data_IF_712504394048
#
_entry.id   IF_712504394048
#
_cell.length_a   1.000
_cell.length_b   1.000
_cell.length_c   1.000
_cell.angle_alpha   90.00
_cell.angle_beta   90.00
_cell.angle_gamma   90.00
#
_symmetry.space_group_name_H-M   'P 1'
#
loop_
_entity.id
_entity.type
_entity.pdbx_description
1 polymer ?
#
# COMPACT_ATOMS: atom_id res chain seq x y z
N UNK A 1 -16.42 16.08 -18.92
CA UNK A 1 -15.09 16.13 -18.38
C UNK A 1 -14.61 15.14 -17.80
N UNK A 2 -13.69 14.71 -18.09
CA UNK A 2 -13.18 13.00 -17.28
C UNK A 2 -12.72 13.76 -15.63
N UNK A 3 -13.06 13.46 -14.51
CA UNK A 3 -12.61 13.84 -13.28
C UNK A 3 -11.79 12.70 -13.41
N UNK A 4 -10.24 12.82 -13.98
CA UNK A 4 -9.47 11.75 -13.49
C UNK A 4 -8.80 11.97 -12.35
N UNK A 5 -9.14 11.01 -11.33
CA UNK A 5 -8.80 10.82 -9.43
C UNK A 5 -7.60 11.08 -9.99
N UNK A 6 -7.16 12.20 -9.37
CA UNK A 6 -5.45 12.61 -9.12
C UNK A 6 -5.33 11.60 -8.22
N UNK A 7 -5.65 10.02 -7.99
CA UNK A 7 -5.25 9.17 -7.17
C UNK A 7 -4.52 8.25 -8.38
N UNK A 8 -4.58 6.93 -7.25
CA UNK A 8 -4.56 5.73 -8.20
C UNK A 8 -5.68 4.79 -9.35
N UNK A 9 -5.42 5.67 -10.77
CA UNK A 9 -6.90 5.19 -11.65
C UNK A 9 -7.42 4.00 -11.36
N UNK A 10 -8.47 4.01 -11.55
CA UNK A 10 -9.24 2.47 -11.71
C UNK A 10 -8.59 1.98 -13.40
N UNK A 11 -8.19 0.51 -13.68
CA UNK A 11 -7.74 0.03 -14.50
C UNK A 11 -8.69 -1.65 -14.17
N UNK A 12 -8.60 -1.95 -15.45
CA UNK A 12 -8.67 -3.24 -15.11
C UNK A 12 -8.11 -4.52 -14.87
N UNK A 13 -8.49 -4.54 -13.77
CA UNK A 13 -7.61 -5.76 -12.96
C UNK A 13 -7.35 -6.94 -13.12
N UNK A 14 -6.25 -7.40 -13.06
CA UNK A 14 -5.46 -8.75 -13.24
C UNK A 14 -4.60 -9.34 -12.41
N UNK A 15 -5.05 -10.80 -12.09
CA UNK A 15 -4.57 -11.00 -10.62
C UNK A 15 -2.98 -11.54 -10.66
N UNK A 16 -2.46 -10.97 -12.07
CA UNK A 16 -1.17 -10.69 -12.07
C UNK A 16 -0.47 -9.55 -11.57
N UNK A 17 -1.50 -8.24 -11.18
CA UNK A 17 -0.76 -6.89 -10.65
C UNK A 17 -0.09 -7.72 -9.47
N UNK A 18 0.92 -6.66 -9.42
CA UNK A 18 1.59 -6.33 -7.86
C UNK A 18 1.55 -4.48 -7.77
N UNK A 19 0.91 -4.40 -6.71
CA UNK A 19 1.23 -2.67 -6.46
C UNK A 19 2.80 -2.73 -5.37
N UNK A 20 3.15 -1.67 -5.78
CA UNK A 20 4.54 -1.26 -5.18
C UNK A 20 4.57 -0.04 -5.00
N UNK A 21 4.66 0.79 -3.37
CA UNK A 21 4.15 1.88 -2.72
C UNK A 21 5.90 2.34 -2.61
N UNK A 22 6.40 3.14 -3.07
CA UNK A 22 7.51 3.99 -2.19
C UNK A 22 7.56 5.01 -1.75
N UNK A 23 7.58 5.58 -0.77
CA UNK A 23 7.01 6.76 -0.27
C UNK A 23 8.34 7.09 0.90
N UNK A 24 8.47 8.40 0.21
CA UNK A 24 9.49 9.25 1.68
C UNK A 24 8.48 10.92 1.55
N UNK A 25 8.99 11.73 2.99
CA UNK A 25 8.80 13.21 2.90
C UNK A 25 7.94 13.77 1.79
N UNK A 26 8.92 13.59 0.75
CA UNK A 26 8.56 14.90 -0.57
C UNK A 26 8.48 13.96 -1.50
N UNK A 27 9.07 12.62 -1.79
CA UNK A 27 8.67 12.48 -3.29
C UNK A 27 7.91 10.58 -2.89
N UNK A 28 7.60 10.05 -4.02
CA UNK A 28 7.12 9.13 -4.15
C UNK A 28 6.77 7.77 -5.29
N UNK A 29 6.93 7.00 -5.20
CA UNK A 29 6.59 6.18 -6.16
C UNK A 29 5.68 5.19 -6.53
N UNK A 30 4.58 5.00 -6.95
CA UNK A 30 3.43 4.31 -7.05
C UNK A 30 3.86 2.96 -8.32
N UNK A 31 3.68 2.00 -8.50
CA UNK A 31 3.55 1.23 -9.37
C UNK A 31 2.55 0.05 -9.70
N UNK A 32 1.59 -0.17 -10.09
CA UNK A 32 0.81 -1.19 -10.85
C UNK A 32 1.04 -2.02 -11.83
N UNK A 33 1.75 -2.92 -11.65
CA UNK A 33 2.66 -3.94 -12.62
C UNK A 33 2.16 -4.47 -13.75
N UNK A 34 2.47 -4.15 -14.67
CA UNK A 34 1.71 -3.93 -16.47
C UNK A 34 0.72 -3.35 -16.81
N UNK A 35 0.35 -2.06 -15.64
CA UNK A 35 -1.01 -1.18 -16.04
C UNK A 35 -0.08 0.44 -15.79
N UNK A 36 0.64 0.99 -14.38
CA UNK A 36 0.74 2.42 -14.50
C UNK A 36 1.91 2.52 -13.45
N UNK A 37 2.57 3.88 -13.79
CA UNK A 37 3.70 4.25 -13.06
C UNK A 37 3.37 5.70 -12.50
N UNK A 38 3.12 6.06 -11.20
CA UNK A 38 2.73 7.66 -10.60
C UNK A 38 4.02 7.95 -9.85
N UNK A 39 4.58 8.74 -10.53
CA UNK A 39 5.89 9.67 -9.53
C UNK A 39 4.96 11.10 -8.93
N UNK A 40 5.15 10.80 -7.58
CA UNK A 40 4.91 12.14 -7.00
C UNK A 40 6.33 13.01 -6.45
N UNK A 41 6.45 14.22 -6.65
CA UNK A 41 7.36 14.46 -5.97
C UNK A 41 6.64 16.17 -5.44
N UNK A 42 7.56 16.86 -4.85
CA UNK A 42 7.09 17.86 -4.14
C UNK A 42 8.11 19.32 -4.19
N UNK A 43 7.72 20.50 -4.65
CA UNK A 43 9.34 21.23 -4.70
C UNK A 43 8.24 22.83 -4.44
N UNK A 44 8.95 23.12 -2.97
CA UNK A 44 8.05 23.82 -2.32
C UNK A 44 6.50 23.63 -2.05
N UNK A 45 5.47 24.14 -1.98
CA UNK A 45 4.11 24.11 -1.42
C UNK A 45 3.34 23.36 -2.58
N UNK A 46 3.76 23.07 -3.61
CA UNK A 46 2.96 22.29 -4.69
C UNK A 46 3.16 20.69 -4.93
N UNK A 47 2.98 19.77 -5.02
CA UNK A 47 3.10 18.25 -5.38
C UNK A 47 2.79 18.38 -7.00
N UNK A 48 3.94 17.75 -7.57
CA UNK A 48 3.59 17.26 -8.92
C UNK A 48 3.53 15.70 -8.81
N UNK A 49 2.50 15.79 -9.75
CA UNK A 49 1.79 14.12 -9.94
C UNK A 49 2.09 13.85 -11.92
N UNK A 50 3.05 12.79 -11.70
CA UNK A 50 2.98 12.60 -13.34
C UNK A 50 2.84 10.73 -13.44
N UNK A 51 1.70 10.94 -14.53
CA UNK A 51 1.58 9.25 -15.17
C UNK A 51 2.78 9.16 -16.28
N UNK A 52 3.73 8.21 -15.80
CA UNK A 52 4.92 7.58 -17.06
C UNK A 52 4.13 7.31 -18.26
N UNK A 53 3.36 6.78 -18.37
CA UNK A 53 2.67 6.14 -19.69
C UNK A 53 2.04 7.20 -20.34
N UNK A 54 1.19 7.84 -19.52
CA UNK A 54 0.37 9.12 -20.18
C UNK A 54 1.52 10.39 -20.76
N UNK A 55 2.55 10.92 -19.96
CA UNK A 55 4.04 11.48 -19.97
C UNK A 55 2.82 13.03 -19.51
N UNK A 56 1.59 12.93 -18.82
CA UNK A 56 0.81 13.82 -18.36
C UNK A 56 1.35 14.38 -17.15
N UNK A 57 1.51 15.45 -17.14
CA UNK A 57 1.39 16.00 -15.11
C UNK A 57 0.41 16.91 -14.66
N UNK A 58 0.24 17.39 -13.49
CA UNK A 58 -0.68 18.31 -12.85
C UNK A 58 -0.09 17.97 -11.43
N UNK A 59 -0.20 19.43 -10.96
CA UNK A 59 0.51 20.10 -9.60
C UNK A 59 -1.20 20.08 -8.71
N UNK A 60 -0.70 19.77 -7.64
CA UNK A 60 -1.54 19.41 -6.46
C UNK A 60 -1.14 20.22 -5.58
N UNK A 61 -2.35 20.61 -4.45
CA UNK A 61 -1.74 21.41 -2.87
C UNK A 61 -2.04 20.84 -1.72
N UNK A 62 -1.18 19.65 -2.06
CA UNK A 62 -1.32 18.66 -0.78
C UNK A 62 0.19 17.99 -0.37
N UNK A 63 0.57 17.34 0.70
CA UNK A 63 2.03 16.41 0.26
C UNK A 63 1.87 15.71 0.19
N UNK A 64 2.97 15.12 -0.11
CA UNK A 64 3.18 13.53 -0.89
C UNK A 64 2.99 12.26 -0.21
N UNK A 65 2.84 12.46 0.95
CA UNK A 65 2.28 11.14 2.01
C UNK A 65 0.93 10.92 1.54
N UNK A 66 0.31 12.33 2.24
CA UNK A 66 -1.38 12.69 1.86
C UNK A 66 -2.44 11.92 0.78
N UNK A 67 -1.82 12.68 -0.05
CA UNK A 67 -2.10 12.22 -1.53
C UNK A 67 -1.84 10.75 -1.74
N UNK A 68 -0.33 9.84 -1.10
CA UNK A 68 -0.46 8.58 -1.87
C UNK A 68 -1.28 7.99 -0.57
N UNK A 69 -1.19 8.26 0.15
CA UNK A 69 -2.19 7.65 1.69
C UNK A 69 -3.86 7.51 1.18
N UNK A 70 -4.18 8.43 0.71
CA UNK A 70 -5.93 8.49 0.20
C UNK A 70 -5.71 7.70 -1.30
N UNK A 71 -4.63 7.86 -2.01
CA UNK A 71 -4.84 6.93 -2.98
C UNK A 71 -5.14 5.08 -2.60
N UNK A 72 -3.96 4.78 -1.89
CA UNK A 72 -4.03 3.73 -1.16
C UNK A 72 -5.14 3.25 -0.48
N UNK A 73 -5.73 3.87 0.27
CA UNK A 73 -6.99 3.87 1.13
C UNK A 73 -8.04 3.54 -0.04
N UNK A 74 -8.41 4.52 -0.97
CA UNK A 74 -9.45 3.89 -2.09
C UNK A 74 -8.98 2.52 -2.89
N UNK A 75 -7.72 2.05 -3.26
CA UNK A 75 -7.47 1.35 -3.74
C UNK A 75 -7.50 -0.18 -3.18
N UNK A 76 -7.31 -0.05 -2.71
CA UNK A 76 -7.49 -1.46 -1.31
C UNK A 76 -8.91 -1.64 -1.09
N UNK A 77 -9.44 -0.57 -0.84
CA UNK A 77 -11.22 -0.66 -0.63
C UNK A 77 -12.00 -1.02 -1.74
N UNK A 78 -11.30 -0.75 -2.98
CA UNK A 78 -12.38 -1.49 -4.26
C UNK A 78 -11.39 -2.35 -5.06
N UNK A 79 -10.70 -2.78 -4.81
CA UNK A 79 -10.32 -3.60 -5.06
C UNK A 79 -10.59 -5.40 -5.20
N UNK A 80 -10.98 -5.81 -5.87
CA UNK A 80 -11.73 -7.15 -6.16
C UNK A 80 -10.65 -8.11 -6.28
N UNK A 81 -9.99 -8.50 -6.93
CA UNK A 81 -9.29 -9.36 -7.79
C UNK A 81 -7.99 -9.53 -6.61
N UNK A 82 -7.59 -10.71 -6.77
CA UNK A 82 -6.18 -10.91 -6.05
C UNK A 82 -5.20 -10.54 -6.75
N UNK A 83 -4.24 -9.82 -5.65
CA UNK A 83 -2.90 -9.24 -6.12
C UNK A 83 -1.78 -9.87 -5.83
N UNK A 84 -1.20 -10.40 -6.52
CA UNK A 84 0.25 -10.99 -7.17
C UNK A 84 1.34 -10.14 -5.55
N UNK A 85 1.45 -9.27 -5.27
CA UNK A 85 2.57 -8.60 -4.04
C UNK A 85 1.17 -7.06 -3.77
N UNK A 86 1.69 -6.78 -2.54
CA UNK A 86 1.55 -5.50 -2.18
C UNK A 86 2.90 -5.04 -1.06
N UNK A 87 2.99 -4.20 -1.83
CA UNK A 87 5.07 -4.12 -1.19
C UNK A 87 4.80 -2.71 -0.64
N UNK A 88 4.84 -1.95 0.68
CA UNK A 88 4.95 -0.79 0.97
C UNK A 88 6.88 -0.52 1.46
N UNK A 89 7.57 0.43 0.31
CA UNK A 89 8.76 0.56 1.44
C UNK A 89 9.40 2.17 1.34
N UNK A 90 9.81 2.92 1.71
CA UNK A 90 10.38 3.59 1.94
C UNK A 90 12.17 3.56 2.79
N UNK A 91 12.72 4.79 2.41
CA UNK A 91 14.49 4.24 2.87
C UNK A 91 14.58 5.26 4.51
N UNK A 92 13.65 6.11 4.52
CA UNK A 92 13.82 6.67 5.62
C UNK A 92 12.70 7.33 6.23
N UNK A 93 11.43 6.63 7.00
CA UNK A 93 10.32 7.40 6.89
C UNK A 93 9.78 7.97 8.18
N UNK A 94 9.31 9.11 8.77
CA UNK A 94 9.36 9.64 9.83
C UNK A 94 7.85 9.36 10.36
N UNK A 95 7.75 8.73 11.69
CA UNK A 95 6.59 8.36 12.63
C UNK A 95 5.39 8.67 12.22
N UNK A 96 5.43 10.03 11.83
CA UNK A 96 3.91 10.68 11.50
C UNK A 96 3.44 10.20 10.31
N UNK A 97 4.14 10.06 8.93
CA UNK A 97 4.26 9.31 7.80
C UNK A 97 4.05 7.87 7.77
N UNK A 98 4.43 7.18 8.63
CA UNK A 98 4.86 5.57 8.71
C UNK A 98 2.85 5.76 9.46
N UNK A 99 2.18 6.13 10.57
CA UNK A 99 1.40 6.38 11.31
C UNK A 99 0.38 6.05 10.07
N UNK A 100 0.24 7.46 9.16
CA UNK A 100 -0.51 7.70 8.16
C UNK A 100 -0.62 6.95 7.17
N UNK A 101 0.10 6.34 6.60
CA UNK A 101 0.34 5.19 5.64
C UNK A 101 -0.55 3.66 6.30
N UNK A 102 0.23 3.26 7.35
CA UNK A 102 -0.76 2.47 8.07
C UNK A 102 -2.27 2.79 8.36
N UNK A 103 -2.75 3.69 9.12
CA UNK A 103 -3.58 4.08 9.13
C UNK A 103 -4.95 4.22 7.43
N UNK A 104 -4.27 4.76 6.71
CA UNK A 104 -4.82 4.89 5.66
C UNK A 104 -5.05 3.49 4.91
N UNK A 105 -3.89 2.64 5.18
CA UNK A 105 -4.40 0.83 4.72
C UNK A 105 -5.38 0.34 5.43
N UNK A 106 -5.07 0.42 6.45
CA UNK A 106 -6.23 -0.05 7.44
C UNK A 106 -7.47 0.39 7.17
N UNK A 107 -7.90 1.87 7.23
CA UNK A 107 -8.96 2.47 6.59
C UNK A 107 -9.66 1.24 5.33
N UNK A 108 -8.63 1.23 4.44
CA UNK A 108 -9.45 1.08 2.93
C UNK A 108 -9.92 -0.73 2.87
N UNK A 109 -8.88 -1.19 4.07
CA UNK A 109 -9.27 -2.72 4.14
C UNK A 109 -10.66 -2.97 5.28
N UNK A 110 -10.41 -2.06 6.00
CA UNK A 110 -11.79 -2.40 7.18
C UNK A 110 -12.89 -2.10 6.12
N UNK A 111 -12.74 -1.77 5.39
CA UNK A 111 -14.11 -0.83 3.99
C UNK A 111 -14.67 -2.18 3.25
N UNK A 112 -13.95 -3.39 3.31
CA UNK A 112 -14.24 -4.18 2.43
C UNK A 112 -14.92 -5.09 3.41
N UNK A 113 -15.85 -6.25 2.52
CA UNK A 113 -16.71 -7.26 2.99
C UNK A 113 -16.30 -8.47 3.53
N UNK A 114 -14.96 -8.49 2.21
CA UNK A 114 -14.09 -9.86 2.61
C UNK A 114 -12.50 -9.65 2.36
N UNK A 115 -12.03 -10.24 3.10
CA UNK A 115 -10.36 -9.68 3.59
C UNK A 115 -9.75 -10.05 2.15
N UNK A 116 -8.16 -8.96 1.94
CA UNK A 116 -7.95 -9.01 0.92
C UNK A 116 -7.21 -9.94 0.63
N UNK A 117 -6.91 -10.46 -0.87
CA UNK A 117 -6.80 -11.43 -1.63
C UNK A 117 -5.46 -11.37 -1.97
N UNK A 118 -4.18 -11.61 -1.67
CA UNK A 118 -2.76 -11.43 -1.81
C UNK A 118 -1.82 -12.28 -1.02
N UNK A 119 -1.24 -12.57 -2.42
CA UNK A 119 -0.22 -13.76 -2.20
C UNK A 119 1.25 -13.10 -1.40
N UNK A 120 1.62 -12.57 -2.05
CA UNK A 120 2.58 -11.32 -0.97
C UNK A 120 2.85 -10.33 -0.45
N UNK A 121 2.94 -10.20 0.73
CA UNK A 121 2.97 -8.53 1.47
C UNK A 121 4.16 -8.25 1.86
N UNK A 122 5.15 -7.34 1.40
CA UNK A 122 5.96 -6.74 2.09
C UNK A 122 5.66 -5.43 2.61
N UNK A 123 6.47 -5.09 4.17
CA UNK A 123 6.20 -3.81 4.64
C UNK A 123 7.31 -3.38 5.09
N UNK A 124 8.63 -3.10 4.84
CA UNK A 124 9.41 -2.83 5.38
C UNK A 124 9.26 -0.73 6.04
N UNK A 125 8.63 -0.79 6.04
CA UNK A 125 8.29 0.58 6.43
C UNK A 125 7.04 0.63 7.56
N UNK A 126 6.81 -0.45 8.29
CA UNK A 126 5.77 -0.75 9.40
C UNK A 126 6.05 -1.63 10.37
N UNK A 127 5.93 -0.99 11.79
CA UNK A 127 6.73 -1.73 12.66
C UNK A 127 5.61 -3.08 12.66
N UNK A 128 5.93 -3.36 13.74
CA UNK A 128 5.09 -5.48 13.82
C UNK A 128 3.77 -5.14 14.36
N UNK A 129 3.61 -4.03 15.07
CA UNK A 129 2.32 -4.50 15.54
C UNK A 129 1.36 -3.76 14.28
N UNK A 130 1.98 -2.44 13.67
CA UNK A 130 0.93 -2.33 12.32
C UNK A 130 0.80 -3.34 11.13
N UNK A 131 1.62 -4.13 11.41
CA UNK A 131 1.70 -5.27 10.13
C UNK A 131 0.80 -6.32 10.74
N UNK A 132 0.62 -6.80 11.93
CA UNK A 132 0.17 -7.69 12.45
C UNK A 132 -1.35 -6.71 12.48
N UNK A 133 -1.77 -5.69 12.81
CA UNK A 133 -3.35 -5.16 12.58
C UNK A 133 -3.55 -5.23 11.21
N UNK A 134 -2.76 -4.67 10.23
CA UNK A 134 -3.41 -4.98 8.53
C UNK A 134 -3.25 -6.46 7.80
N UNK A 135 -2.66 -7.82 8.57
CA UNK A 135 -2.66 -8.83 8.44
C UNK A 135 -4.18 -9.29 8.71
N UNK A 136 -4.70 -9.45 9.87
CA UNK A 136 -6.09 -9.63 9.70
C UNK A 136 -6.77 -9.30 9.06
N UNK A 137 -6.91 -7.91 8.41
CA UNK A 137 -7.41 -7.92 6.62
C UNK A 137 -7.52 -8.78 5.60
N UNK A 138 -6.24 -9.57 5.58
CA UNK A 138 -5.74 -10.72 4.66
C UNK A 138 -6.57 -12.23 4.55
N UNK A 139 -6.76 -12.27 3.13
CA UNK A 139 -6.92 -13.71 3.23
C UNK A 139 -5.58 -14.86 3.31
N UNK A 140 -5.64 -15.40 4.40
CA UNK A 140 -4.48 -16.38 5.00
C UNK A 140 -4.76 -17.84 3.64
N UNK A 141 -5.82 -18.03 3.14
CA UNK A 141 -5.73 -19.31 2.37
C UNK A 141 -4.90 -19.37 0.85
N UNK A 142 -4.44 -17.71 0.47
CA UNK A 142 -4.16 -17.16 -0.57
C UNK A 142 -2.84 -16.64 -0.16
N UNK A 143 -2.82 -16.52 0.75
CA UNK A 143 -1.42 -15.66 1.35
C UNK A 143 -0.05 -16.63 1.45
N UNK A 144 0.94 -16.30 0.80
CA UNK A 144 2.33 -17.57 0.36
C UNK A 144 3.48 -17.12 1.07
N UNK A 145 3.78 -15.91 1.31
CA UNK A 145 4.94 -15.29 2.09
C UNK A 145 4.37 -13.73 2.44
N UNK A 146 5.14 -13.81 3.81
CA UNK A 146 4.86 -12.27 4.78
C UNK A 146 6.49 -12.17 4.39
N UNK A 147 6.99 -10.57 4.33
CA UNK A 147 8.05 -10.38 4.84
C UNK A 147 7.99 -8.68 5.53
N UNK A 148 8.57 -8.35 6.05
CA UNK A 148 8.94 -7.44 7.49
C UNK A 148 10.34 -7.25 8.22
N UNK A 149 10.65 -6.15 8.92
CA UNK A 149 11.44 -6.02 9.77
C UNK A 149 10.83 -6.02 10.99
N UNK A 150 11.48 -6.81 11.78
CA UNK A 150 11.07 -6.82 13.33
C UNK A 150 12.59 -7.32 14.31
N UNK A 151 12.27 -6.38 15.60
CA UNK A 151 13.07 -6.55 16.26
C UNK A 151 12.65 -7.70 17.36
N UNK A 152 11.61 -7.76 17.42
CA UNK A 152 11.08 -8.74 18.57
C UNK A 152 10.53 -10.37 17.83
N UNK A 153 11.82 -11.15 17.65
CA UNK A 153 11.44 -12.51 17.33
C UNK A 153 10.48 -13.30 17.93
N UNK A 154 9.26 -12.78 19.15
CA UNK A 154 8.38 -13.14 19.42
C UNK A 154 7.22 -12.95 19.07
N UNK A 155 7.42 -11.98 18.04
CA UNK A 155 6.13 -11.38 17.33
C UNK A 155 6.09 -12.19 16.34
N UNK A 156 7.43 -12.43 15.81
CA UNK A 156 7.80 -13.12 14.23
C UNK A 156 7.16 -14.22 14.04
N UNK A 157 7.05 -14.79 15.51
CA UNK A 157 6.82 -16.47 15.75
C UNK A 157 5.33 -16.31 16.15
N UNK A 158 4.57 -15.55 16.24
CA UNK A 158 3.48 -15.65 16.64
C UNK A 158 2.56 -15.25 15.62
N UNK A 159 3.39 -14.22 14.63
CA UNK A 159 3.21 -14.15 12.68
C UNK A 159 3.00 -15.78 12.29
N UNK A 160 4.05 -16.25 12.45
CA UNK A 160 4.14 -17.80 11.77
C UNK A 160 3.23 -18.67 12.23
N UNK A 161 2.99 -18.53 13.53
CA UNK A 161 1.89 -19.71 13.85
C UNK A 161 0.73 -19.27 13.39
N UNK A 162 0.27 -17.99 13.56
CA UNK A 162 -1.02 -17.51 12.79
C UNK A 162 -0.99 -17.93 11.08
N UNK A 163 0.13 -17.85 10.29
CA UNK A 163 0.17 -18.50 9.10
C UNK A 163 0.24 -19.57 8.65
N UNK A 164 0.48 -20.22 9.38
CA UNK A 164 0.16 -21.81 9.67
C UNK A 164 -0.96 -22.54 10.18
N UNK A 165 -2.14 -21.44 10.39
CA UNK A 165 -3.66 -21.85 11.50
C UNK A 165 -3.51 -22.12 12.45
N UNK A 166 -2.42 -22.29 13.10
CA UNK A 166 -2.16 -22.79 14.79
C UNK A 166 -3.09 -21.58 15.76
N UNK A 167 -2.92 -20.38 15.49
CA UNK A 167 -3.38 -19.38 16.36
C UNK A 167 -3.89 -18.37 15.78
N UNK A 168 -4.91 -17.38 16.05
CA UNK A 168 -5.82 -16.40 15.14
C UNK A 168 -5.43 -15.08 15.74
N UNK A 169 -5.03 -13.91 15.02
CA UNK A 169 -4.80 -12.90 15.25
C UNK A 169 -5.64 -11.84 16.07
#
# INVERSE_FOLDING_TARGET
>A
MSTKNHFIPEHLEDEKQGLEVRVDTNAAHVKLSNCFTINYWRWSKLTTVKWKEENEETEIKETVPRIVSQGLRVFLSNRKTILTSLTINSKLLKAEIQNQISTAMENGLKLRNNPLQVKIVQFDVLDTEQVIALLKYMDPEVLTSIRFDSPDINKVINIQSWFNGEIFL
#
